data_IF_436373312247
#
_entry.id   IF_436373312247
#
_cell.length_a   1.000
_cell.length_b   1.000
_cell.length_c   1.000
_cell.angle_alpha   90.00
_cell.angle_beta   90.00
_cell.angle_gamma   90.00
#
_symmetry.space_group_name_H-M   'P 1'
#
loop_
_entity.id
_entity.type
_entity.pdbx_description
1 polymer ?
#
# COMPACT_ATOMS: atom_id res chain seq x y z
N UNK A 1 -76.64 4.77 -43.90
CA UNK A 1 -77.24 4.23 -42.83
C UNK A 1 -76.38 3.71 -41.87
N UNK A 2 -76.00 4.04 -40.71
CA UNK A 2 -75.16 4.05 -40.09
C UNK A 2 -75.96 3.07 -38.35
N UNK A 3 -76.10 2.17 -38.24
CA UNK A 3 -76.54 1.72 -37.38
C UNK A 3 -75.57 0.85 -36.13
N UNK A 4 -75.31 1.65 -35.28
CA UNK A 4 -74.06 1.04 -34.21
C UNK A 4 -74.83 0.62 -32.84
N UNK A 5 -75.03 -0.68 -33.02
CA UNK A 5 -75.32 -1.30 -31.45
C UNK A 5 -74.24 -1.71 -30.85
N UNK A 6 -75.28 -1.40 -29.43
CA UNK A 6 -74.19 -0.96 -28.44
C UNK A 6 -74.33 -2.53 -27.61
N UNK A 7 -72.93 -3.05 -27.49
CA UNK A 7 -72.58 -4.19 -26.27
C UNK A 7 -72.44 -3.60 -25.16
N UNK A 8 -72.53 -4.33 -24.33
CA UNK A 8 -72.43 -3.92 -22.40
C UNK A 8 -71.05 -4.42 -22.39
N UNK A 9 -69.91 -3.88 -21.07
CA UNK A 9 -69.00 -4.60 -20.90
C UNK A 9 -69.32 -5.35 -20.04
N UNK A 10 -67.71 -6.31 -19.88
CA UNK A 10 -67.33 -8.12 -19.34
C UNK A 10 -67.80 -7.47 -17.91
N UNK A 11 -68.00 -8.65 -17.21
CA UNK A 11 -68.12 -8.33 -15.90
C UNK A 11 -66.44 -7.77 -14.82
N UNK A 12 -65.98 -7.48 -14.37
CA UNK A 12 -64.86 -7.53 -13.33
C UNK A 12 -64.73 -8.21 -12.71
N UNK A 13 -63.65 -9.65 -12.78
CA UNK A 13 -63.37 -10.54 -11.75
C UNK A 13 -62.87 -9.78 -10.63
N UNK A 14 -62.79 -10.63 -9.90
CA UNK A 14 -62.17 -10.10 -8.23
C UNK A 14 -60.69 -10.25 -7.75
N UNK A 15 -60.10 -9.51 -7.44
CA UNK A 15 -58.48 -9.59 -7.92
C UNK A 15 -58.18 -10.80 -6.96
N UNK A 16 -56.85 -11.37 -6.75
CA UNK A 16 -56.88 -12.56 -6.50
C UNK A 16 -56.24 -12.88 -5.53
N UNK A 17 -56.24 -13.87 -4.48
CA UNK A 17 -56.00 -13.77 -3.09
C UNK A 17 -54.27 -13.21 -2.85
N UNK A 18 -54.01 -12.51 -1.80
CA UNK A 18 -52.43 -12.41 -1.30
C UNK A 18 -52.36 -13.34 -1.19
N UNK A 19 -50.54 -13.75 -1.79
CA UNK A 19 -49.82 -14.92 -1.62
C UNK A 19 -49.63 -15.03 -0.01
N UNK A 20 -49.15 -15.99 0.26
CA UNK A 20 -49.15 -16.38 2.06
C UNK A 20 -47.74 -16.30 2.09
N UNK A 21 -47.42 -15.51 3.61
CA UNK A 21 -46.34 -14.76 4.16
C UNK A 21 -45.28 -15.84 4.03
N UNK A 22 -44.28 -15.55 3.50
CA UNK A 22 -42.64 -16.06 3.52
C UNK A 22 -42.62 -16.56 5.22
N UNK A 23 -42.02 -17.33 5.52
CA UNK A 23 -41.26 -17.35 6.38
C UNK A 23 -40.45 -16.44 6.59
N UNK A 24 -39.89 -16.24 8.25
CA UNK A 24 -38.88 -15.04 8.36
C UNK A 24 -37.70 -15.73 8.12
N UNK A 25 -36.37 -15.02 7.67
CA UNK A 25 -35.12 -15.55 7.85
C UNK A 25 -34.86 -15.80 8.95
N UNK A 26 -34.34 -17.47 9.76
CA UNK A 26 -33.38 -17.47 10.61
C UNK A 26 -32.17 -17.22 10.59
N UNK A 27 -32.13 -16.24 11.47
CA UNK A 27 -31.04 -15.21 11.60
C UNK A 27 -30.30 -16.40 12.63
N UNK A 28 -29.48 -17.63 12.30
CA UNK A 28 -28.77 -18.38 13.50
C UNK A 28 -27.45 -17.95 13.26
N UNK A 29 -26.56 -17.11 14.18
CA UNK A 29 -25.58 -17.12 14.27
C UNK A 29 -24.43 -16.67 13.17
N UNK A 30 -23.85 -15.59 12.40
CA UNK A 30 -22.98 -14.97 12.20
C UNK A 30 -21.90 -15.52 13.60
N UNK A 31 -20.95 -16.63 12.99
CA UNK A 31 -19.63 -16.48 13.45
C UNK A 31 -18.94 -17.86 13.27
N UNK A 32 -18.83 -18.45 12.03
CA UNK A 32 -17.30 -18.67 11.58
C UNK A 32 -16.64 -17.33 11.01
N UNK A 33 -15.99 -16.56 11.89
CA UNK A 33 -14.97 -15.94 10.69
C UNK A 33 -14.33 -16.20 9.93
N UNK A 34 -13.50 -15.68 8.55
CA UNK A 34 -13.63 -16.52 7.94
C UNK A 34 -11.91 -17.30 8.85
N UNK A 35 -12.37 -18.41 8.32
CA UNK A 35 -11.22 -19.48 8.59
C UNK A 35 -9.93 -18.63 8.46
N UNK A 36 -8.62 -18.37 8.87
CA UNK A 36 -7.71 -17.28 9.13
C UNK A 36 -7.19 -18.11 8.03
N UNK A 37 -7.15 -18.06 6.64
CA UNK A 37 -6.58 -18.42 5.45
C UNK A 37 -5.18 -17.92 6.02
N UNK A 38 -4.05 -19.02 6.41
CA UNK A 38 -2.59 -18.60 6.87
C UNK A 38 -2.04 -17.53 5.46
N UNK A 39 -2.05 -16.16 5.45
CA UNK A 39 -1.78 -15.17 3.99
C UNK A 39 -0.25 -15.38 3.68
N UNK A 40 -0.18 -15.93 2.43
CA UNK A 40 1.08 -16.06 2.02
C UNK A 40 1.82 -14.48 2.33
N UNK A 41 3.61 -14.95 1.65
CA UNK A 41 4.00 -13.49 1.39
C UNK A 41 3.62 -13.17 0.43
N UNK A 42 3.71 -11.78 0.07
CA UNK A 42 3.68 -11.00 -1.09
C UNK A 42 4.84 -11.45 -2.18
N UNK A 43 4.30 -12.16 -3.55
CA UNK A 43 5.49 -11.88 -4.74
C UNK A 43 5.16 -10.95 -5.18
N UNK A 44 6.45 -10.51 -5.78
CA UNK A 44 6.62 -8.93 -6.00
C UNK A 44 6.62 -8.87 -7.56
N UNK A 45 5.62 -9.40 -8.38
CA UNK A 45 5.74 -9.75 -9.37
C UNK A 45 5.17 -8.60 -10.55
N UNK A 46 5.40 -7.88 -11.55
CA UNK A 46 4.66 -7.33 -12.42
C UNK A 46 3.92 -8.48 -13.70
N UNK A 47 2.76 -8.52 -13.49
CA UNK A 47 1.59 -9.29 -14.65
C UNK A 47 2.06 -8.48 -16.26
N UNK A 48 2.59 -9.48 -17.11
CA UNK A 48 2.09 -9.25 -18.44
C UNK A 48 1.02 -9.01 -19.28
N UNK A 49 0.71 -7.62 -19.99
CA UNK A 49 -0.38 -7.69 -20.39
C UNK A 49 -0.54 -8.67 -21.30
N UNK A 50 -2.25 -9.19 -20.95
CA UNK A 50 -2.36 -10.20 -22.26
C UNK A 50 -2.20 -10.07 -23.60
N UNK A 51 -2.21 -8.63 -24.12
CA UNK A 51 -2.01 -7.86 -25.43
C UNK A 51 -0.69 -8.28 -25.62
N UNK A 52 0.39 -8.08 -24.83
CA UNK A 52 1.14 -8.45 -25.15
C UNK A 52 2.23 -9.94 -25.69
N UNK A 53 0.99 -10.45 -24.81
CA UNK A 53 1.53 -12.33 -25.25
C UNK A 53 0.52 -12.94 -26.03
N UNK A 54 -0.71 -12.72 -26.44
CA UNK A 54 -1.27 -13.09 -27.38
C UNK A 54 -0.86 -12.64 -28.75
N UNK A 55 -0.91 -14.07 -29.24
CA UNK A 55 -0.67 -13.66 -31.27
C UNK A 55 0.77 -13.37 -31.23
N UNK A 56 1.76 -12.96 -29.98
CA UNK A 56 3.57 -12.74 -30.50
C UNK A 56 4.08 -14.54 -30.12
N UNK A 57 5.20 -14.39 -30.73
CA UNK A 57 6.10 -15.30 -29.95
C UNK A 57 7.01 -14.82 -29.01
N UNK A 58 6.47 -15.55 -27.63
CA UNK A 58 6.72 -15.34 -26.29
C UNK A 58 7.01 -16.72 -25.42
N UNK A 59 7.83 -16.52 -24.60
CA UNK A 59 7.55 -18.14 -23.75
C UNK A 59 6.10 -18.48 -23.31
N UNK A 60 6.00 -17.28 -22.88
CA UNK A 60 4.42 -17.78 -22.14
C UNK A 60 3.54 -18.12 -23.51
N UNK A 61 3.51 -17.91 -24.71
CA UNK A 61 2.67 -18.44 -26.18
C UNK A 61 2.85 -19.89 -25.82
N UNK A 62 3.70 -20.83 -25.96
CA UNK A 62 3.31 -22.20 -25.51
C UNK A 62 2.91 -23.08 -24.43
N UNK A 63 2.99 -22.05 -23.02
CA UNK A 63 2.58 -22.97 -21.61
C UNK A 63 0.63 -23.01 -21.67
N UNK A 64 0.53 -22.15 -22.36
CA UNK A 64 -0.90 -21.96 -22.30
C UNK A 64 -1.99 -22.69 -22.94
N UNK A 65 -1.25 -23.83 -23.77
CA UNK A 65 -1.89 -24.45 -24.99
C UNK A 65 -1.42 -25.98 -25.07
N UNK A 66 -0.64 -26.77 -25.02
CA UNK A 66 -0.66 -27.98 -24.32
C UNK A 66 -1.14 -28.53 -23.89
N UNK A 67 -2.61 -29.42 -24.10
CA UNK A 67 -3.32 -29.79 -23.00
C UNK A 67 -2.73 -31.14 -22.69
N UNK A 68 -1.32 -31.12 -22.35
CA UNK A 68 -0.62 -32.04 -21.22
C UNK A 68 -0.84 -31.01 -19.74
N UNK A 69 -2.17 -30.97 -19.32
CA UNK A 69 -2.28 -30.91 -17.92
C UNK A 69 -1.53 -32.18 -17.31
N UNK A 70 -0.05 -31.74 -17.38
CA UNK A 70 0.41 -32.71 -16.50
C UNK A 70 0.14 -32.10 -14.86
N UNK A 71 -0.91 -33.12 -14.60
CA UNK A 71 -1.58 -32.53 -13.31
C UNK A 71 -0.68 -32.80 -12.42
N UNK A 72 0.54 -31.63 -11.66
CA UNK A 72 1.14 -30.97 -10.74
C UNK A 72 0.71 -31.10 -9.68
N UNK A 73 0.34 -31.79 -8.65
CA UNK A 73 -0.40 -30.91 -7.49
C UNK A 73 0.98 -30.18 -6.60
N UNK A 74 -0.07 -28.93 -6.48
CA UNK A 74 0.96 -27.96 -5.97
C UNK A 74 0.48 -28.60 -4.57
N UNK A 75 1.92 -28.99 -3.65
CA UNK A 75 1.82 -28.88 -2.01
C UNK A 75 1.56 -27.70 -1.96
N UNK A 76 0.49 -27.13 -1.34
CA UNK A 76 -0.53 -25.77 -0.93
C UNK A 76 -0.24 -25.69 1.08
N UNK A 77 0.01 -27.11 1.75
CA UNK A 77 0.64 -27.31 3.24
C UNK A 77 2.47 -26.65 3.19
N UNK A 78 3.10 -27.12 2.54
CA UNK A 78 4.25 -26.61 2.40
C UNK A 78 4.50 -25.80 2.09
N UNK A 79 3.64 -24.73 1.21
CA UNK A 79 3.72 -23.56 0.53
C UNK A 79 3.12 -22.90 1.61
N UNK A 80 2.47 -22.89 2.70
CA UNK A 80 1.99 -22.85 3.58
C UNK A 80 3.05 -22.49 4.81
N UNK A 81 3.73 -23.39 4.83
CA UNK A 81 4.64 -23.31 5.82
C UNK A 81 6.17 -22.50 5.51
N UNK A 82 6.27 -22.84 4.37
CA UNK A 82 7.67 -22.09 4.23
C UNK A 82 7.39 -20.50 4.14
N UNK A 83 6.49 -19.95 3.51
CA UNK A 83 5.93 -18.56 2.83
C UNK A 83 5.10 -18.22 3.57
N UNK A 84 3.92 -18.86 4.56
CA UNK A 84 2.91 -18.41 5.09
C UNK A 84 3.16 -16.87 6.03
N UNK A 85 2.51 -16.45 6.05
CA UNK A 85 2.90 -14.97 7.08
C UNK A 85 2.23 -15.47 8.56
N UNK A 86 3.91 -15.41 9.29
CA UNK A 86 3.13 -15.46 10.72
C UNK A 86 2.23 -14.31 11.33
N UNK A 87 1.08 -15.00 11.48
CA UNK A 87 0.21 -13.58 11.83
C UNK A 87 0.61 -13.95 13.67
N UNK A 88 1.85 -12.68 13.51
CA UNK A 88 2.07 -11.82 14.44
C UNK A 88 0.81 -11.87 15.26
N UNK A 89 -0.16 -12.39 15.95
CA UNK A 89 -0.79 -11.72 17.00
C UNK A 89 -0.02 -10.61 17.41
N UNK A 90 -0.10 -9.81 17.09
CA UNK A 90 -0.20 -8.08 17.47
C UNK A 90 -0.78 -7.89 18.82
N UNK A 91 0.02 -8.31 19.64
CA UNK A 91 -0.27 -8.17 20.81
C UNK A 91 -1.61 -7.25 20.68
N UNK A 92 -2.78 -7.70 21.18
CA UNK A 92 -4.18 -6.65 21.18
C UNK A 92 -3.74 -6.18 22.69
N UNK A 93 -3.12 -4.70 22.91
CA UNK A 93 -2.89 -3.79 24.41
C UNK A 93 -1.67 -3.73 24.69
N UNK A 94 -0.81 -3.01 24.29
CA UNK A 94 0.13 -2.27 24.42
C UNK A 94 0.56 -1.52 23.01
N UNK A 95 0.67 -1.59 22.00
CA UNK A 95 0.89 -0.48 20.59
C UNK A 95 -0.89 -0.08 20.91
N UNK A 96 -1.82 0.41 21.14
CA UNK A 96 -2.45 1.00 21.10
C UNK A 96 -2.44 2.45 22.18
N UNK A 97 -1.67 2.23 23.05
CA UNK A 97 -0.84 3.73 23.95
C UNK A 97 0.16 4.85 22.54
N UNK A 98 0.83 3.77 21.62
CA UNK A 98 1.55 4.17 20.92
C UNK A 98 0.96 5.19 19.20
N UNK A 99 -0.24 3.89 19.26
CA UNK A 99 -0.80 4.84 17.69
C UNK A 99 -2.13 5.86 18.06
N UNK A 100 -2.01 5.88 19.26
CA UNK A 100 -2.99 6.85 20.37
C UNK A 100 -1.66 7.90 20.28
N UNK A 101 -0.67 7.65 20.48
CA UNK A 101 0.11 9.19 20.78
C UNK A 101 0.21 10.22 19.64
N UNK A 102 0.52 9.03 18.46
CA UNK A 102 0.03 9.10 16.83
C UNK A 102 -1.69 10.14 16.57
N UNK A 103 -2.20 10.33 17.52
CA UNK A 103 -4.04 10.49 17.30
C UNK A 103 -4.47 11.66 18.25
N UNK A 104 -3.47 11.88 19.41
CA UNK A 104 -3.60 12.28 20.66
C UNK A 104 -2.65 13.98 21.10
N UNK A 105 -1.79 14.05 20.11
CA UNK A 105 -1.40 15.21 19.98
C UNK A 105 -1.59 16.22 18.39
N UNK A 106 -2.00 16.78 18.67
CA UNK A 106 -3.15 17.75 17.55
C UNK A 106 -1.92 17.13 16.13
N UNK A 107 -2.59 16.71 15.05
CA UNK A 107 -1.64 16.58 13.74
C UNK A 107 -0.67 17.63 13.69
N UNK A 108 -0.01 17.41 14.55
CA UNK A 108 1.15 18.63 13.82
C UNK A 108 1.76 18.56 12.00
N UNK A 109 0.75 19.40 11.50
CA UNK A 109 0.85 19.08 9.93
C UNK A 109 2.24 18.51 9.96
N UNK A 110 2.76 17.70 9.65
CA UNK A 110 4.60 16.99 9.59
C UNK A 110 4.41 18.01 7.89
N UNK A 111 5.37 18.62 7.56
CA UNK A 111 5.44 19.26 6.27
C UNK A 111 6.71 18.55 5.79
N UNK A 112 5.86 17.98 4.17
CA UNK A 112 6.47 17.53 3.55
C UNK A 112 7.55 18.32 2.76
N UNK A 113 8.97 18.25 2.32
CA UNK A 113 9.39 19.29 1.03
C UNK A 113 9.56 18.32 0.09
N UNK A 114 10.00 17.19 0.46
CA UNK A 114 10.52 16.32 -0.50
C UNK A 114 9.15 15.43 -1.27
N UNK A 115 9.29 14.65 -2.01
CA UNK A 115 8.10 14.35 -2.74
C UNK A 115 7.60 12.55 -2.10
N UNK A 116 6.54 12.18 -1.99
CA UNK A 116 6.96 10.73 -1.12
C UNK A 116 7.67 9.28 -1.24
N UNK A 117 8.11 9.49 -2.70
CA UNK A 117 8.70 8.26 -2.93
C UNK A 117 10.52 8.98 -2.90
N UNK A 118 10.47 10.08 -2.94
CA UNK A 118 12.19 10.50 -1.92
C UNK A 118 11.71 10.69 -0.79
N UNK A 119 10.99 10.98 -0.20
CA UNK A 119 11.17 11.18 1.22
C UNK A 119 10.99 9.47 2.03
N UNK A 120 10.29 8.43 1.20
CA UNK A 120 10.58 7.13 2.08
C UNK A 120 12.09 6.30 1.27
N UNK A 121 12.41 6.56 0.49
CA UNK A 121 13.89 5.89 0.08
C UNK A 121 14.69 6.45 0.88
N UNK A 122 15.43 8.06 1.16
CA UNK A 122 15.78 8.50 2.06
C UNK A 122 15.02 8.10 3.40
N UNK A 123 14.35 7.99 4.14
CA UNK A 123 14.02 7.45 4.98
C UNK A 123 14.31 5.96 5.78
N UNK A 124 14.37 5.00 4.19
CA UNK A 124 15.32 3.86 4.89
C UNK A 124 16.14 3.88 4.64
N UNK A 125 17.33 4.36 3.65
CA UNK A 125 18.24 4.72 3.57
C UNK A 125 18.96 5.72 5.30
N UNK A 126 18.55 6.07 5.76
CA UNK A 126 18.89 6.71 7.11
C UNK A 126 18.95 6.30 8.18
N UNK A 127 17.97 5.21 8.19
CA UNK A 127 17.21 4.16 9.03
C UNK A 127 18.92 3.18 9.57
N UNK A 128 19.50 2.91 8.76
CA UNK A 128 20.68 2.11 8.69
C UNK A 128 21.88 2.46 9.47
N UNK A 129 21.85 4.26 9.28
CA UNK A 129 22.80 4.77 10.36
C UNK A 129 22.78 4.11 11.83
N UNK A 130 21.74 4.31 12.20
CA UNK A 130 21.27 3.69 13.67
C UNK A 130 21.90 5.16 14.61
N UNK A 131 21.89 6.37 14.06
CA UNK A 131 21.94 7.39 14.98
C UNK A 131 21.24 9.15 14.74
N UNK A 132 21.16 10.19 14.98
CA UNK A 132 20.70 10.75 14.26
C UNK A 132 21.22 11.60 13.12
N UNK A 133 20.06 12.26 12.33
CA UNK A 133 20.04 13.12 11.17
C UNK A 133 21.56 14.18 11.16
N UNK A 134 20.90 14.78 12.71
CA UNK A 134 21.85 15.89 13.02
C UNK A 134 23.55 15.48 13.28
N UNK A 135 23.63 14.60 13.84
CA UNK A 135 24.93 13.21 14.04
C UNK A 135 25.50 13.23 12.61
N UNK A 136 24.95 12.72 11.21
CA UNK A 136 25.76 12.49 10.51
C UNK A 136 26.32 13.80 9.51
N UNK A 137 25.38 15.03 9.23
CA UNK A 137 25.30 15.89 9.17
C UNK A 137 26.87 16.96 9.65
N UNK A 138 26.78 16.68 11.13
CA UNK A 138 27.85 17.20 11.82
C UNK A 138 29.17 16.04 11.51
N UNK A 139 28.92 14.86 11.01
CA UNK A 139 30.23 14.06 10.52
C UNK A 139 30.69 14.85 9.74
N UNK A 140 29.49 14.36 8.61
CA UNK A 140 30.13 15.19 6.94
C UNK A 140 30.50 16.58 7.06
N UNK A 141 30.43 17.83 7.97
CA UNK A 141 30.56 18.94 8.07
C UNK A 141 32.48 18.90 8.29
N UNK A 142 32.45 17.59 9.03
CA UNK A 142 33.90 17.85 9.86
C UNK A 142 34.85 16.70 9.06
N UNK A 143 34.35 15.83 8.35
CA UNK A 143 34.85 15.30 7.10
C UNK A 143 34.63 14.04 7.98
N UNK A 144 34.16 13.75 9.28
CA UNK A 144 34.63 12.54 9.86
C UNK A 144 33.66 11.18 9.24
N UNK A 145 34.17 10.56 7.88
CA UNK A 145 33.79 9.73 6.91
C UNK A 145 33.91 7.95 7.72
N UNK A 146 35.00 7.87 8.16
CA UNK A 146 35.31 6.88 8.46
C UNK A 146 34.79 5.59 9.11
N UNK A 147 33.47 6.09 9.93
CA UNK A 147 32.85 4.89 10.65
C UNK A 147 31.55 4.37 9.89
N UNK A 148 31.41 5.09 8.34
CA UNK A 148 30.56 4.97 7.73
C UNK A 148 30.59 3.98 6.35
N UNK A 149 31.29 3.60 6.19
CA UNK A 149 32.24 2.93 5.00
C UNK A 149 32.38 3.65 3.66
N UNK A 150 32.95 3.12 2.65
CA UNK A 150 32.41 3.75 1.27
C UNK A 150 31.19 3.28 0.66
N UNK A 151 30.86 2.42 0.71
CA UNK A 151 29.65 1.83 0.09
C UNK A 151 28.63 2.63 0.55
N UNK A 152 28.24 2.93 1.82
CA UNK A 152 27.41 3.86 2.70
C UNK A 152 27.31 5.48 1.80
N UNK A 153 28.73 5.44 1.82
CA UNK A 153 29.07 7.24 1.51
C UNK A 153 28.79 7.56 -0.12
N UNK A 154 29.11 6.44 -0.76
CA UNK A 154 29.04 6.10 -2.21
C UNK A 154 27.14 6.44 -2.28
N UNK A 155 26.43 5.58 -1.63
CA UNK A 155 25.20 6.05 -1.78
C UNK A 155 24.65 7.25 -1.18
N UNK A 156 24.90 7.67 -0.23
CA UNK A 156 24.77 9.04 0.38
C UNK A 156 25.08 10.23 -1.03
N UNK A 157 26.15 10.01 -1.11
CA UNK A 157 26.30 10.95 -2.34
C UNK A 157 25.47 10.95 -3.87
N UNK A 158 24.54 9.76 -4.06
CA UNK A 158 23.64 9.38 -5.06
C UNK A 158 22.24 10.06 -4.45
N UNK A 159 22.50 10.35 -3.26
CA UNK A 159 21.15 11.01 -2.73
C UNK A 159 21.07 12.37 -2.38
N UNK A 160 22.16 12.74 -2.57
CA UNK A 160 22.32 14.62 -2.23
C UNK A 160 21.14 15.26 -3.16
N UNK A 161 20.92 15.82 -2.82
CA UNK A 161 19.64 17.21 -3.19
C UNK A 161 20.01 17.66 -4.83
N UNK A 162 19.40 17.38 -5.57
CA UNK A 162 19.39 18.43 -6.88
C UNK A 162 19.28 20.05 -6.76
N UNK A 163 19.70 20.15 -8.08
CA UNK A 163 19.64 21.60 -7.97
C UNK A 163 18.54 22.18 -8.14
N UNK A 164 17.62 21.73 -8.25
CA UNK A 164 15.80 22.00 -8.42
C UNK A 164 15.56 21.73 -6.71
N UNK A 165 15.47 20.65 -6.52
CA UNK A 165 15.36 20.08 -5.09
C UNK A 165 15.67 21.59 -4.12
N UNK A 166 16.76 21.86 -3.80
CA UNK A 166 18.00 22.68 -3.39
C UNK A 166 16.74 24.04 -3.93
N UNK A 167 16.48 24.99 -4.76
CA UNK A 167 16.47 26.13 -4.80
C UNK A 167 15.10 26.02 -4.62
N UNK A 168 13.90 25.21 -5.23
CA UNK A 168 12.63 25.24 -4.92
C UNK A 168 11.72 25.09 -3.70
N UNK A 169 12.47 23.92 -3.12
CA UNK A 169 11.90 23.52 -1.49
C UNK A 169 12.36 23.41 -0.34
N UNK A 170 13.94 23.14 -1.04
CA UNK A 170 14.73 23.37 0.51
C UNK A 170 14.80 24.75 1.13
N UNK A 171 15.54 25.77 0.33
CA UNK A 171 16.09 27.10 0.28
C UNK A 171 15.04 28.05 0.44
N UNK A 172 13.68 27.90 0.18
CA UNK A 172 12.32 28.50 0.16
C UNK A 172 12.09 27.92 1.59
N UNK A 173 12.29 27.56 2.40
CA UNK A 173 11.21 26.80 3.30
C UNK A 173 11.83 27.94 4.59
N UNK A 174 10.76 28.59 5.06
CA UNK A 174 10.90 29.17 6.14
C UNK A 174 9.96 28.89 7.11
N UNK A 175 9.61 27.57 7.53
CA UNK A 175 8.84 26.63 8.07
C UNK A 175 9.67 26.17 9.93
N UNK A 176 8.81 25.92 10.80
CA UNK A 176 9.44 25.31 12.09
C UNK A 176 9.91 23.97 11.48
N UNK A 177 11.50 23.72 11.83
CA UNK A 177 12.33 22.49 11.44
C UNK A 177 12.27 21.65 12.22
N UNK A 178 11.28 21.70 13.66
CA UNK A 178 10.54 20.31 14.13
C UNK A 178 9.25 19.69 13.63
N UNK A 179 8.62 20.42 12.99
CA UNK A 179 8.02 20.05 11.96
C UNK A 179 7.83 19.04 10.37
N UNK A 180 9.11 19.10 10.67
CA UNK A 180 10.00 18.26 9.18
C UNK A 180 10.05 16.71 9.95
N UNK A 181 9.92 15.49 8.66
CA UNK A 181 10.27 14.31 9.02
C UNK A 181 11.75 14.73 8.83
N UNK A 182 12.08 13.43 9.58
CA UNK A 182 13.77 13.11 9.15
C UNK A 182 14.48 12.94 8.09
N UNK A 183 13.75 12.55 7.15
CA UNK A 183 14.23 12.70 5.18
C UNK A 183 14.39 14.18 4.98
N UNK A 184 13.55 15.07 5.03
CA UNK A 184 13.28 16.82 4.97
C UNK A 184 14.15 17.24 5.92
N UNK A 185 14.05 17.13 7.23
CA UNK A 185 15.07 18.04 8.00
C UNK A 185 16.72 17.32 7.60
N UNK A 186 16.77 16.36 7.29
CA UNK A 186 18.20 15.64 6.76
C UNK A 186 18.61 16.53 5.56
N UNK A 187 17.44 16.73 4.44
CA UNK A 187 17.96 17.84 3.18
C UNK A 187 18.35 19.00 3.36
N UNK A 188 17.55 19.99 4.71
CA UNK A 188 17.61 21.16 4.69
C UNK A 188 19.05 21.07 5.34
N UNK A 189 19.06 20.83 6.25
CA UNK A 189 20.84 20.45 6.86
C UNK A 189 21.83 20.37 6.11
N UNK A 190 21.56 19.26 4.88
CA UNK A 190 22.81 19.10 4.43
C UNK A 190 23.06 20.45 3.12
N UNK A 191 21.88 21.38 2.57
CA UNK A 191 21.85 22.60 2.01
C UNK A 191 22.30 23.49 2.54
N UNK A 192 22.56 23.89 4.28
CA UNK A 192 23.09 24.52 4.55
C UNK A 192 25.14 23.89 5.09
N UNK A 193 25.20 23.23 4.59
CA UNK A 193 26.78 22.89 4.55
C UNK A 193 27.46 23.37 3.83
N UNK A 194 28.88 24.20 4.28
CA UNK A 194 29.46 24.91 3.07
C UNK A 194 30.36 23.88 2.24
N UNK A 195 30.17 24.02 0.33
CA UNK A 195 30.70 23.35 -0.34
C UNK A 195 31.99 23.37 0.20
#
# INVERSE_FOLDING_TARGET
VISTSNLPPPPILPPPPPPPPLPAPTATLSRLGPARRHRLRNLNWESIPKERVVGRRSVWSGSLGSDDDDDFPIDLRSLDELFGQKDACKPERADSLKRSLRHSGSPQESVSLLDSKRSMNLGIFLRQFKIAVREIVADVQMGCGERYGAEKLTELCKLLPDSEEVTSRLKGFNGERIMLGEPDLFMLLLVEVPK
#
